data_IF_498854726549
#
_entry.id   IF_498854726549
#
_cell.length_a   1.000
_cell.length_b   1.000
_cell.length_c   1.000
_cell.angle_alpha   90.00
_cell.angle_beta   90.00
_cell.angle_gamma   90.00
#
_symmetry.space_group_name_H-M   'P 1'
#
loop_
_entity.id
_entity.type
_entity.pdbx_description
1 polymer ?
#
# COMPACT_ATOMS: atom_id res chain seq x y z
N UNK A 1 -2.31 -18.90 -14.82
CA UNK A 1 -1.41 -17.44 -14.81
C UNK A 1 -1.82 -17.06 -12.95
N UNK A 2 -0.75 -16.99 -12.33
CA UNK A 2 -0.85 -17.10 -10.58
C UNK A 2 -0.70 -15.91 -10.39
N UNK A 3 -1.86 -14.88 -9.88
CA UNK A 3 -2.40 -13.82 -9.72
C UNK A 3 -0.96 -13.03 -8.76
N UNK A 4 -0.90 -12.52 -8.69
CA UNK A 4 0.42 -11.51 -8.03
C UNK A 4 -0.19 -10.70 -7.11
N UNK A 5 -0.35 -10.54 -6.16
CA UNK A 5 -1.18 -9.36 -5.14
C UNK A 5 0.34 -8.37 -4.88
N UNK A 6 0.72 -7.13 -4.89
CA UNK A 6 1.25 -6.38 -4.66
C UNK A 6 0.77 -4.82 -3.77
N UNK A 7 1.31 -4.35 -2.56
CA UNK A 7 1.05 -3.50 -2.04
C UNK A 7 1.76 -2.30 -2.65
N UNK A 8 1.33 -1.43 -3.10
CA UNK A 8 1.26 0.05 -3.63
C UNK A 8 0.94 1.37 -2.79
N UNK A 9 1.42 2.36 -3.23
CA UNK A 9 1.49 3.84 -2.27
C UNK A 9 0.61 4.05 -3.16
N UNK A 10 -0.53 4.84 -3.14
CA UNK A 10 -0.79 6.37 -3.57
C UNK A 10 0.13 7.44 -3.77
N UNK A 11 0.86 7.84 -4.85
CA UNK A 11 1.53 9.04 -5.17
C UNK A 11 0.76 10.35 -4.68
N UNK A 12 -0.21 10.64 -4.69
CA UNK A 12 -0.60 11.90 -4.69
C UNK A 12 -1.31 11.76 -3.07
N UNK A 13 -2.19 10.66 -2.75
CA UNK A 13 -2.88 10.63 -1.43
C UNK A 13 -1.94 10.08 -0.26
N UNK A 14 -1.31 9.24 -0.41
CA UNK A 14 -0.37 8.11 0.50
C UNK A 14 -1.59 7.04 0.46
N UNK A 15 -2.33 6.83 0.42
CA UNK A 15 -3.17 5.39 0.49
C UNK A 15 -2.28 4.40 -0.08
N UNK A 16 -2.71 3.53 1.10
CA UNK A 16 -1.81 2.54 0.74
C UNK A 16 -2.68 1.38 0.44
N UNK A 17 -2.37 0.57 -0.81
CA UNK A 17 -4.02 -0.39 -1.33
C UNK A 17 -2.89 -1.85 -1.95
N UNK A 18 -4.14 -2.75 -1.56
CA UNK A 18 -3.60 -4.21 -2.39
C UNK A 18 -3.86 -4.22 -3.86
N UNK A 19 -3.35 -4.47 -4.96
CA UNK A 19 -3.70 -4.61 -6.38
C UNK A 19 -3.12 -5.66 -6.79
N UNK A 20 -3.98 -6.37 -7.63
CA UNK A 20 -3.36 -7.31 -8.58
C UNK A 20 -3.16 -6.76 -10.48
N UNK A 21 -3.91 -5.37 -10.53
CA UNK A 21 -3.25 -4.83 -11.28
C UNK A 21 -2.15 -5.03 -12.03
N UNK A 22 -1.75 -5.32 -13.38
CA UNK A 22 -0.08 -5.56 -14.00
C UNK A 22 0.46 -3.62 -14.36
N UNK A 23 -0.20 -3.45 -14.90
CA UNK A 23 -0.03 -1.73 -15.59
C UNK A 23 -0.53 -0.72 -15.15
N UNK A 24 -1.74 -0.56 -14.80
CA UNK A 24 -2.43 0.93 -14.26
C UNK A 24 -3.08 0.08 -13.19
N UNK A 25 -3.28 1.23 -11.96
CA UNK A 25 -3.69 1.00 -10.86
C UNK A 25 -4.27 2.16 -10.38
N UNK A 26 -6.21 2.15 -9.61
CA UNK A 26 -6.48 3.27 -9.25
C UNK A 26 -6.70 3.21 -7.89
N UNK A 27 -6.05 4.74 -7.53
CA UNK A 27 -6.62 4.68 -6.00
C UNK A 27 -8.07 4.83 -5.55
N UNK A 28 -8.23 3.19 -4.60
CA UNK A 28 -9.91 3.83 -3.71
C UNK A 28 -9.89 5.00 -3.19
N UNK A 29 -8.91 5.66 -2.68
CA UNK A 29 -9.11 6.97 -1.88
C UNK A 29 -9.28 8.19 -2.30
N UNK A 30 -8.59 8.54 -3.18
CA UNK A 30 -8.26 9.92 -4.10
C UNK A 30 -8.85 9.86 -5.81
N UNK A 31 -9.28 8.30 -6.37
CA UNK A 31 -9.33 8.08 -7.31
C UNK A 31 -8.32 8.52 -8.85
N UNK A 32 -7.26 8.40 -7.91
CA UNK A 32 -5.92 8.87 -9.31
C UNK A 32 -5.85 7.60 -10.11
N UNK A 33 -5.88 7.56 -10.82
CA UNK A 33 -4.93 5.98 -11.84
C UNK A 33 -3.55 6.89 -12.02
N UNK A 34 -2.63 5.66 -12.31
CA UNK A 34 -1.34 5.92 -12.55
C UNK A 34 -0.44 4.33 -13.21
N UNK A 35 0.04 4.90 -13.90
CA UNK A 35 1.20 3.90 -14.37
C UNK A 35 1.77 2.59 -13.31
N UNK A 36 1.83 1.53 -13.06
CA UNK A 36 2.34 1.09 -11.63
C UNK A 36 3.74 0.47 -11.48
N UNK A 37 4.52 1.49 -11.94
CA UNK A 37 5.85 0.81 -11.86
C UNK A 37 6.92 0.20 -10.89
N UNK A 38 7.49 -0.40 -11.08
CA UNK A 38 8.53 -1.32 -9.91
C UNK A 38 8.45 -0.65 -8.59
N UNK A 39 8.91 0.62 -8.96
CA UNK A 39 9.50 1.53 -7.68
C UNK A 39 8.31 1.72 -6.45
N UNK A 40 7.16 1.77 -7.53
CA UNK A 40 5.84 2.46 -6.46
C UNK A 40 5.43 0.91 -5.72
N UNK A 41 5.53 -0.32 -5.73
CA UNK A 41 5.48 -1.58 -5.86
C UNK A 41 6.59 -1.61 -3.69
N UNK A 42 5.72 -1.77 -2.66
CA UNK A 42 6.09 -1.82 -1.87
C UNK A 42 6.66 -3.17 -1.18
N UNK A 43 5.52 -4.10 -1.96
CA UNK A 43 5.69 -5.58 -2.08
C UNK A 43 4.67 -6.34 -2.89
N UNK A 44 5.51 -7.61 -3.38
CA UNK A 44 4.44 -8.50 -3.86
C UNK A 44 4.54 -9.79 -3.43
N UNK A 45 3.93 -10.31 -3.36
CA UNK A 45 3.10 -12.41 -2.98
C UNK A 45 2.20 -12.56 -4.26
N UNK A 46 3.01 -14.00 -4.69
CA UNK A 46 1.29 -14.59 -4.96
C UNK A 46 0.35 -15.11 -4.07
N UNK A 47 0.81 -14.74 -2.68
CA UNK A 47 -0.21 -15.38 -1.08
C UNK A 47 -0.92 -13.83 -0.87
N UNK A 48 -2.26 -13.89 -1.05
CA UNK A 48 -2.99 -12.96 -0.75
C UNK A 48 -2.75 -12.53 0.89
N UNK A 49 -2.86 -13.19 1.67
CA UNK A 49 -2.51 -13.90 3.07
C UNK A 49 -1.47 -12.56 3.87
N UNK A 50 -0.25 -13.09 2.93
CA UNK A 50 1.30 -12.04 3.51
C UNK A 50 1.04 -10.91 2.83
N UNK A 51 0.81 -10.90 1.68
CA UNK A 51 0.44 -9.24 1.01
C UNK A 51 -0.95 -8.31 2.07
N UNK A 52 -1.93 -9.05 2.33
CA UNK A 52 -2.87 -7.98 3.89
C UNK A 52 -1.53 -7.93 5.05
N UNK A 53 -1.23 -8.85 5.24
CA UNK A 53 -0.21 -8.97 6.35
C UNK A 53 0.70 -7.82 6.34
N UNK A 54 1.60 -7.89 5.03
CA UNK A 54 1.76 -6.83 4.81
C UNK A 54 1.88 -5.24 4.47
N UNK A 55 0.27 -4.95 4.03
CA UNK A 55 -0.08 -3.94 3.98
C UNK A 55 -1.14 -3.08 5.67
N UNK A 56 -1.23 -4.49 6.11
CA UNK A 56 -1.59 -4.50 8.15
C UNK A 56 -0.77 -3.62 8.85
N UNK A 57 0.83 -4.19 8.14
CA UNK A 57 1.85 -3.97 8.99
C UNK A 57 2.35 -2.30 9.07
N UNK A 58 2.09 -2.01 7.25
CA UNK A 58 2.22 -0.81 6.79
C UNK A 58 1.19 0.28 7.73
N UNK A 59 0.35 -0.14 7.50
CA UNK A 59 -0.84 0.74 8.28
C UNK A 59 -0.56 1.20 9.52
N UNK A 60 -0.38 0.00 10.63
CA UNK A 60 0.08 -0.09 11.59
C UNK A 60 1.08 1.22 11.99
N UNK A 61 2.20 0.61 11.11
CA UNK A 61 3.94 1.66 10.86
C UNK A 61 3.54 3.13 10.84
N UNK A 62 2.52 3.01 9.99
CA UNK A 62 2.27 5.07 9.92
C UNK A 62 1.37 5.26 10.89
N UNK A 63 0.26 4.61 11.58
CA UNK A 63 -0.06 5.03 12.92
C UNK A 63 0.83 5.06 13.50
N UNK A 64 1.95 4.31 13.82
CA UNK A 64 2.67 4.33 14.90
C UNK A 64 4.10 5.78 14.68
N UNK A 65 4.32 5.78 13.92
CA UNK A 65 4.93 6.82 13.09
C UNK A 65 4.31 8.36 12.81
N UNK A 66 3.18 8.39 13.35
CA UNK A 66 2.35 9.75 13.70
C UNK A 66 2.12 10.23 15.36
N UNK A 67 2.16 8.82 16.12
CA UNK A 67 2.10 9.12 17.20
C UNK A 67 3.91 9.37 18.06
N UNK A 68 4.69 10.30 17.28
CA UNK A 68 6.19 10.70 18.25
C UNK A 68 5.38 12.54 18.22
N UNK A 69 4.05 12.52 19.32
CA UNK A 69 4.39 13.84 20.21
C UNK A 69 2.49 13.81 20.81
N UNK A 70 2.85 13.06 21.68
CA UNK A 70 1.38 13.37 22.96
C UNK A 70 2.80 13.35 23.88
N UNK A 71 3.08 15.07 24.47
CA UNK A 71 3.65 15.45 25.45
C UNK A 71 2.88 14.98 26.76
N UNK A 72 3.08 14.37 27.43
CA UNK A 72 2.52 14.19 29.15
C UNK A 72 4.16 14.09 30.06
N UNK A 73 4.26 14.70 31.08
CA UNK A 73 4.07 15.84 31.65
C UNK A 73 5.68 15.90 32.35
#
# INVERSE_FOLDING_TARGET
>A
MKRVFKVVRCPRCGFLQLTAASKIVRCFSCGLSWQLDREAILFSSPDSGRAREFLAKLKQRREAGFRKVSGEG
#
